data_IF_987599194629
#
_entry.id   IF_987599194629
#
_cell.length_a   1.000
_cell.length_b   1.000
_cell.length_c   1.000
_cell.angle_alpha   90.00
_cell.angle_beta   90.00
_cell.angle_gamma   90.00
#
_symmetry.space_group_name_H-M   'P 1'
#
loop_
_entity.id
_entity.type
_entity.pdbx_description
1 polymer ?
#
# COMPACT_ATOMS: atom_id res chain seq x y z
N UNK A 1 9.65 1.85 -0.04
CA UNK A 1 8.87 3.10 -0.42
C UNK A 1 7.93 3.38 0.13
N UNK A 2 8.26 4.91 0.41
CA UNK A 2 7.13 5.59 1.35
C UNK A 2 6.29 6.27 0.76
N UNK A 3 4.82 6.29 0.89
CA UNK A 3 4.10 7.57 0.35
C UNK A 3 3.73 8.00 1.62
N UNK A 4 3.31 9.57 1.09
CA UNK A 4 2.83 10.29 2.23
C UNK A 4 1.50 11.32 1.42
N UNK A 5 0.32 11.43 2.35
CA UNK A 5 -0.84 12.09 1.78
C UNK A 5 -1.63 12.76 3.07
N UNK A 6 -2.49 13.35 2.76
CA UNK A 6 -3.74 13.49 3.11
C UNK A 6 -4.62 12.28 3.80
N UNK A 7 -5.01 12.55 5.22
CA UNK A 7 -5.37 11.35 5.86
C UNK A 7 -6.18 10.64 5.44
N UNK A 8 -7.52 11.18 4.45
CA UNK A 8 -8.19 10.62 3.73
C UNK A 8 -7.94 9.88 2.54
N UNK A 9 -6.79 10.23 2.08
CA UNK A 9 -5.64 8.99 0.89
C UNK A 9 -5.43 7.93 1.79
N UNK A 10 -4.75 8.34 2.88
CA UNK A 10 -4.15 7.10 3.67
C UNK A 10 -4.69 6.06 4.07
N UNK A 11 -6.49 6.52 4.58
CA UNK A 11 -7.06 5.39 5.40
C UNK A 11 -7.33 4.70 3.79
N UNK A 12 -7.93 5.26 2.42
CA UNK A 12 -8.50 4.33 1.29
C UNK A 12 -6.98 3.54 0.72
N UNK A 13 -5.91 3.93 0.99
CA UNK A 13 -5.02 3.38 1.07
C UNK A 13 -4.55 1.54 2.16
N UNK A 14 -5.23 2.39 3.21
CA UNK A 14 -5.01 1.25 4.45
C UNK A 14 -6.18 -0.21 3.94
N UNK A 15 -7.36 0.89 3.54
CA UNK A 15 -8.94 -0.28 3.03
C UNK A 15 -8.54 -1.06 1.86
N UNK A 16 -8.05 -0.76 0.83
CA UNK A 16 -7.52 -1.23 -0.18
C UNK A 16 -6.14 -2.38 0.16
N UNK A 17 -4.83 -2.14 0.88
CA UNK A 17 -4.14 -2.92 1.59
C UNK A 17 -4.93 -3.95 2.45
N UNK A 18 -5.99 -3.65 3.08
CA UNK A 18 -6.38 -4.96 3.78
C UNK A 18 -7.91 -6.25 3.14
N UNK A 19 -8.69 -5.65 1.81
CA UNK A 19 -9.54 -5.84 1.47
C UNK A 19 -9.38 -5.96 -0.02
N UNK A 20 -8.21 -5.56 -0.82
CA UNK A 20 -7.83 -5.99 -2.33
C UNK A 20 -7.08 -7.11 -2.46
N UNK A 21 -6.94 -7.85 -3.67
CA UNK A 21 -6.00 -8.77 -3.96
C UNK A 21 -4.75 -8.57 -3.76
N UNK A 22 -3.96 -7.43 -4.49
CA UNK A 22 -3.11 -6.74 -4.46
C UNK A 22 -2.76 -6.07 -3.13
N UNK A 23 -3.70 -5.48 -2.07
CA UNK A 23 -3.11 -5.44 -0.50
C UNK A 23 -2.94 -6.65 -0.25
N UNK A 24 -3.45 -7.57 -0.11
CA UNK A 24 -2.90 -9.41 0.30
C UNK A 24 -2.08 -9.75 -0.27
N UNK A 25 -1.36 -9.45 -1.51
CA UNK A 25 -0.25 -10.31 -2.04
C UNK A 25 0.78 -9.09 -1.96
N UNK A 26 0.61 -7.45 -0.91
CA UNK A 26 1.50 -6.94 -0.96
C UNK A 26 2.07 -6.95 0.64
N UNK A 27 1.05 -7.39 1.45
CA UNK A 27 1.17 -7.93 2.89
C UNK A 27 2.12 -8.85 3.21
N UNK A 28 2.58 -10.06 1.73
CA UNK A 28 2.68 -11.06 1.54
C UNK A 28 4.70 -10.53 1.49
N UNK A 29 4.92 -10.01 0.64
CA UNK A 29 5.97 -9.56 0.07
C UNK A 29 6.50 -8.45 1.30
N UNK A 30 6.44 -7.21 1.64
CA UNK A 30 6.73 -6.08 2.37
C UNK A 30 5.88 -6.78 3.96
N UNK A 31 7.01 -5.84 4.72
CA UNK A 31 6.69 -5.30 6.19
C UNK A 31 5.51 -3.97 5.79
N UNK A 32 4.92 -3.58 6.06
CA UNK A 32 3.71 -2.58 5.82
C UNK A 32 3.42 -1.95 7.04
N UNK A 33 4.30 -0.90 7.41
CA UNK A 33 3.84 0.24 8.81
C UNK A 33 3.00 1.20 8.54
N UNK A 34 1.83 1.28 8.82
CA UNK A 34 0.69 2.27 9.27
C UNK A 34 0.72 3.70 10.05
N UNK A 35 0.69 4.87 9.40
CA UNK A 35 0.40 5.70 9.98
C UNK A 35 -0.47 6.67 9.65
N UNK A 36 -0.69 7.70 10.41
CA UNK A 36 -2.02 8.41 10.29
C UNK A 36 -2.06 9.21 8.88
N UNK A 37 -0.60 9.78 8.73
CA UNK A 37 -0.88 10.36 6.68
C UNK A 37 0.74 9.94 6.17
N UNK A 38 1.06 8.81 6.13
CA UNK A 38 2.14 7.98 5.55
C UNK A 38 1.59 6.09 5.53
N UNK A 39 2.15 5.86 4.61
CA UNK A 39 2.36 3.89 4.46
C UNK A 39 3.67 3.80 4.05
N UNK A 40 4.24 3.10 4.67
CA UNK A 40 5.72 2.50 4.58
C UNK A 40 5.48 1.25 4.18
N UNK A 41 6.32 0.76 3.25
CA UNK A 41 6.31 -0.89 2.69
C UNK A 41 7.86 -0.49 2.71
N UNK A 42 8.53 -1.95 3.25
CA UNK A 42 9.62 -2.41 3.52
C UNK A 42 9.80 -4.12 2.57
N UNK A 43 10.42 -4.25 1.56
CA UNK A 43 10.33 -5.59 1.08
C UNK A 43 11.26 -6.31 2.59
N UNK A 44 10.45 -7.78 2.30
CA UNK A 44 10.67 -8.53 3.51
C UNK A 44 12.15 -9.42 3.11
N UNK A 45 12.54 -9.76 1.86
CA UNK A 45 13.48 -9.96 0.66
C UNK A 45 14.19 -9.07 0.33
N UNK A 46 15.48 -8.96 0.06
CA UNK A 46 16.22 -7.90 -0.69
C UNK A 46 16.03 -7.79 -2.10
N UNK A 47 14.39 -8.37 -2.30
CA UNK A 47 14.26 -8.18 -3.98
C UNK A 47 14.06 -6.76 -4.35
N UNK A 48 14.00 -5.91 -5.60
CA UNK A 48 13.51 -5.10 -5.46
C UNK A 48 11.95 -4.53 -5.65
N UNK A 49 11.91 -3.55 -5.27
CA UNK A 49 10.00 -3.10 -5.34
C UNK A 49 9.36 -3.55 -6.67
N UNK A 50 8.05 -4.00 -6.81
CA UNK A 50 7.52 -3.68 -8.32
C UNK A 50 6.87 -2.88 -8.26
N UNK A 51 7.17 -2.02 -9.06
CA UNK A 51 6.47 -0.72 -9.60
C UNK A 51 5.07 -1.07 -9.86
N UNK A 52 4.42 -2.11 -10.44
CA UNK A 52 3.54 -2.64 -11.13
C UNK A 52 2.49 -2.99 -9.84
N UNK A 53 2.87 -3.23 -8.65
CA UNK A 53 2.00 -3.42 -7.41
C UNK A 53 1.60 -2.30 -6.67
N UNK A 54 2.58 -1.49 -6.60
CA UNK A 54 2.02 0.29 -6.59
C UNK A 54 0.97 0.81 -7.27
N UNK A 55 1.35 0.93 -8.98
CA UNK A 55 0.17 1.14 -9.45
C UNK A 55 -0.77 0.48 -9.35
N UNK A 56 -1.48 -0.73 -8.79
CA UNK A 56 -2.53 -1.22 -8.87
C UNK A 56 -3.05 -1.14 -7.63
N UNK A 57 -1.87 -0.96 -6.54
CA UNK A 57 -2.61 -0.62 -4.68
C UNK A 57 -3.06 0.88 -5.11
N UNK A 58 -2.69 2.01 -5.74
CA UNK A 58 -3.67 3.31 -6.19
C UNK A 58 -4.70 2.92 -6.99
N UNK A 59 -4.55 2.40 -7.91
CA UNK A 59 -5.79 2.19 -8.43
C UNK A 59 -7.27 1.78 -7.84
N UNK A 60 -6.44 0.73 -6.71
CA UNK A 60 -7.77 -0.01 -5.71
C UNK A 60 -8.14 1.42 -4.89
N UNK A 61 -7.05 1.93 -4.54
CA UNK A 61 -7.35 2.47 -3.14
C UNK A 61 -8.49 3.71 -3.97
N UNK A 62 -8.24 4.38 -5.22
CA UNK A 62 -9.12 4.76 -5.49
C UNK A 62 -11.01 5.12 -5.79
N UNK A 63 -11.09 3.22 -5.40
CA UNK A 63 -12.43 3.04 -5.64
C UNK A 63 -13.00 3.02 -4.19
N UNK A 64 -12.33 3.41 -2.76
CA UNK A 64 -13.17 3.69 -1.69
C UNK A 64 -12.86 5.16 -1.49
N UNK A 65 -13.46 5.50 -2.54
CA UNK A 65 -13.91 7.34 -2.27
C UNK A 65 -15.54 7.67 -1.84
#
# INVERSE_FOLDING_TARGET
MKITAQESIIEQIKQAIETSSIGLGLQEKYNIILSPRSVEFNPKTEQEPNMQDFFWLGWFANQYE
#
